data_IF_527846110852
#
_entry.id   IF_527846110852
#
_cell.length_a   1.000
_cell.length_b   1.000
_cell.length_c   1.000
_cell.angle_alpha   90.00
_cell.angle_beta   90.00
_cell.angle_gamma   90.00
#
_symmetry.space_group_name_H-M   'P 1'
#
loop_
_entity.id
_entity.type
_entity.pdbx_description
1 polymer ?
#
# COMPACT_ATOMS: atom_id res chain seq x y z
N UNK A 1 3.92 24.31 7.42
CA UNK A 1 5.48 23.89 7.12
C UNK A 1 5.14 22.71 6.33
N UNK A 2 5.17 22.95 5.21
CA UNK A 2 5.44 21.91 3.45
C UNK A 2 6.64 22.02 3.60
N UNK A 3 7.04 20.03 3.10
CA UNK A 3 8.47 19.50 2.97
C UNK A 3 8.84 19.18 2.04
N UNK A 4 9.50 18.64 0.71
CA UNK A 4 10.01 17.95 0.07
C UNK A 4 10.87 17.22 0.67
N UNK A 5 11.42 16.29 0.44
CA UNK A 5 12.49 15.31 0.87
C UNK A 5 12.54 14.27 -0.36
N UNK A 6 14.42 14.32 -0.69
CA UNK A 6 14.90 13.64 -1.99
C UNK A 6 15.79 12.66 -1.61
N UNK A 7 16.19 11.36 -1.44
CA UNK A 7 17.44 10.83 -2.21
C UNK A 7 17.56 11.28 -3.09
N UNK A 8 19.38 11.16 -3.49
CA UNK A 8 19.73 11.46 -4.99
C UNK A 8 19.47 10.46 -5.52
N UNK A 9 18.71 10.85 -6.75
CA UNK A 9 18.62 9.71 -7.60
C UNK A 9 19.64 8.74 -7.88
N UNK A 10 19.61 7.47 -7.93
CA UNK A 10 20.14 6.21 -8.74
C UNK A 10 20.51 6.23 -10.06
N UNK A 11 21.63 5.92 -10.50
CA UNK A 11 21.86 6.70 -11.94
C UNK A 11 21.29 5.02 -12.61
N UNK A 12 20.74 5.27 -14.01
CA UNK A 12 20.75 4.55 -14.76
C UNK A 12 21.22 3.13 -14.69
N UNK A 13 22.94 3.11 -14.75
CA UNK A 13 23.90 1.58 -14.94
C UNK A 13 23.51 1.03 -13.29
N UNK A 14 23.56 1.72 -12.67
CA UNK A 14 22.87 0.65 -10.77
C UNK A 14 21.93 0.27 -11.02
N UNK A 15 20.40 0.71 -11.53
CA UNK A 15 19.55 0.23 -11.88
C UNK A 15 19.41 -1.07 -12.67
N UNK A 16 20.35 -0.59 -14.05
CA UNK A 16 20.68 -2.47 -14.88
C UNK A 16 21.23 -3.38 -14.13
N UNK A 17 22.36 -3.16 -12.80
CA UNK A 17 22.89 -4.04 -12.51
C UNK A 17 21.67 -4.37 -11.10
N UNK A 18 21.28 -3.73 -10.68
CA UNK A 18 20.01 -3.75 -9.45
C UNK A 18 18.92 -4.88 -10.04
N UNK A 19 18.26 -4.24 -10.80
CA UNK A 19 16.84 -5.20 -11.70
C UNK A 19 16.94 -5.57 -12.61
N UNK A 20 18.20 -5.89 -13.08
CA UNK A 20 18.52 -6.82 -14.74
C UNK A 20 17.66 -6.23 -15.82
N UNK A 21 17.10 -4.32 -15.96
CA UNK A 21 16.26 -4.32 -16.78
C UNK A 21 17.04 -3.14 -17.60
N UNK A 22 16.95 -2.40 -19.13
CA UNK A 22 17.42 -1.87 -19.82
C UNK A 22 17.06 -0.80 -19.81
N UNK A 23 15.53 -0.21 -19.34
CA UNK A 23 14.46 0.60 -19.12
C UNK A 23 13.68 0.77 -18.09
N UNK A 24 13.39 1.15 -17.82
CA UNK A 24 11.99 1.17 -16.11
C UNK A 24 10.91 1.44 -16.66
N UNK A 25 10.11 0.67 -16.50
CA UNK A 25 8.40 0.47 -17.09
C UNK A 25 8.19 2.21 -16.74
N UNK A 26 7.48 2.70 -17.57
CA UNK A 26 6.24 3.94 -17.79
C UNK A 26 6.93 5.14 -17.36
N UNK A 27 8.68 4.81 -17.32
CA UNK A 27 8.66 6.15 -17.22
C UNK A 27 8.99 6.83 -18.79
N UNK A 28 8.41 8.30 -18.62
CA UNK A 28 8.43 9.60 -19.36
C UNK A 28 10.01 9.56 -19.22
N UNK A 29 10.41 9.93 -20.56
CA UNK A 29 11.76 9.70 -20.72
C UNK A 29 11.66 11.44 -19.71
N UNK A 30 13.45 11.16 -18.56
CA UNK A 30 13.17 11.85 -18.02
C UNK A 30 13.57 13.34 -18.78
N UNK A 31 13.06 14.17 -17.97
CA UNK A 31 13.92 15.32 -18.85
C UNK A 31 14.84 15.56 -17.43
N UNK A 32 16.44 14.98 -17.19
CA UNK A 32 17.47 15.44 -17.03
C UNK A 32 17.76 16.45 -17.02
N UNK A 33 17.40 17.87 -16.00
CA UNK A 33 18.04 19.21 -15.75
C UNK A 33 19.53 18.41 -15.73
N UNK A 34 19.79 19.13 -16.41
CA UNK A 34 21.53 19.27 -15.78
C UNK A 34 21.30 19.85 -14.26
N UNK A 35 20.81 21.05 -13.84
CA UNK A 35 20.52 22.19 -12.63
C UNK A 35 19.60 22.51 -12.17
N UNK A 36 19.21 22.56 -11.01
CA UNK A 36 18.09 22.91 -10.45
C UNK A 36 17.62 23.91 -11.27
N UNK A 37 18.34 24.87 -11.80
CA UNK A 37 17.90 26.11 -12.41
C UNK A 37 17.22 25.88 -13.50
N UNK A 38 17.84 24.83 -14.43
CA UNK A 38 17.04 24.76 -15.73
C UNK A 38 15.32 23.80 -15.79
N UNK A 39 15.34 23.24 -14.40
CA UNK A 39 14.14 22.61 -14.28
C UNK A 39 12.77 23.97 -14.00
N UNK A 40 13.53 25.13 -13.35
CA UNK A 40 13.01 26.09 -13.23
C UNK A 40 12.40 26.93 -14.33
N UNK A 41 13.53 26.77 -15.36
CA UNK A 41 13.40 27.79 -16.83
C UNK A 41 12.03 26.91 -17.90
N UNK A 42 11.99 26.29 -17.37
CA UNK A 42 11.22 25.23 -18.54
C UNK A 42 9.34 25.29 -17.63
N UNK A 43 9.16 25.69 -16.43
CA UNK A 43 7.76 25.83 -16.19
C UNK A 43 7.56 27.55 -16.79
N UNK A 44 7.19 27.23 -17.82
CA UNK A 44 6.11 28.96 -18.00
C UNK A 44 5.12 29.16 -17.40
N UNK A 45 4.35 29.95 -16.38
CA UNK A 45 3.32 31.06 -16.24
C UNK A 45 2.20 30.23 -15.35
N UNK A 46 2.15 30.54 -13.82
CA UNK A 46 0.72 30.97 -13.27
C UNK A 46 0.73 30.42 -12.65
N UNK A 47 1.01 28.42 -12.10
CA UNK A 47 0.87 27.46 -11.37
C UNK A 47 2.34 27.68 -10.40
N UNK A 48 1.29 28.32 -9.58
CA UNK A 48 2.94 28.72 -8.39
C UNK A 48 2.32 27.57 -7.52
N UNK A 49 2.88 26.25 -7.26
CA UNK A 49 2.92 25.93 -6.02
C UNK A 49 4.66 26.22 -5.82
N UNK A 50 4.48 27.04 -5.17
CA UNK A 50 5.38 27.43 -4.02
C UNK A 50 5.96 26.62 -3.30
N UNK A 51 6.29 25.39 -3.51
CA UNK A 51 7.48 24.15 -2.46
C UNK A 51 8.69 24.90 -2.41
N UNK A 52 8.55 25.78 -1.21
CA UNK A 52 10.04 26.14 -0.62
C UNK A 52 11.01 25.01 -0.42
N UNK A 53 11.75 24.76 -1.17
CA UNK A 53 12.55 23.78 -1.25
C UNK A 53 14.15 24.09 -0.14
N UNK A 54 14.20 23.58 1.34
CA UNK A 54 15.18 23.26 2.11
C UNK A 54 15.54 21.82 2.08
N UNK A 55 16.41 21.50 1.55
CA UNK A 55 16.91 20.30 1.78
C UNK A 55 17.98 20.15 3.35
N UNK A 56 17.02 20.17 4.19
CA UNK A 56 17.26 20.09 5.12
C UNK A 56 17.57 18.81 6.05
N UNK A 57 18.26 18.07 5.18
CA UNK A 57 19.34 16.93 5.52
C UNK A 57 20.66 17.14 5.76
N UNK A 58 20.92 18.99 6.44
CA UNK A 58 22.44 18.98 7.28
C UNK A 58 22.01 17.67 8.90
N UNK A 59 23.00 17.09 8.92
CA UNK A 59 22.34 16.25 10.08
C UNK A 59 22.91 16.90 10.94
N UNK A 60 22.18 17.53 11.88
CA UNK A 60 22.13 18.17 13.36
C UNK A 60 20.58 18.35 13.99
N UNK A 61 20.41 18.19 15.17
CA UNK A 61 19.63 18.20 16.15
C UNK A 61 17.86 18.11 15.57
N UNK A 62 17.05 16.95 15.52
CA UNK A 62 15.73 16.84 15.85
C UNK A 62 15.63 17.12 17.94
N UNK A 63 15.13 18.28 18.29
CA UNK A 63 14.73 18.35 19.63
C UNK A 63 14.10 17.10 19.92
N UNK A 64 14.26 16.61 21.00
CA UNK A 64 13.68 16.04 22.12
C UNK A 64 12.52 16.79 22.92
N UNK A 65 11.63 16.56 22.01
CA UNK A 65 10.51 16.51 22.45
C UNK A 65 9.17 16.46 22.66
N UNK A 66 8.56 15.40 21.56
CA UNK A 66 6.79 15.12 21.26
C UNK A 66 6.53 13.78 21.86
N UNK A 67 5.76 13.54 22.35
CA UNK A 67 5.13 12.57 23.31
C UNK A 67 4.03 11.41 22.19
N UNK A 68 4.59 11.58 20.29
CA UNK A 68 3.94 11.33 19.69
C UNK A 68 5.00 11.25 18.07
N UNK A 69 5.97 10.87 18.12
CA UNK A 69 7.44 10.73 17.43
C UNK A 69 6.94 10.89 15.82
N UNK A 70 6.93 12.57 15.36
CA UNK A 70 7.00 12.84 14.03
C UNK A 70 7.52 11.84 12.80
N UNK A 71 6.93 11.93 11.67
CA UNK A 71 7.56 11.05 10.56
C UNK A 71 9.52 11.50 10.66
N UNK A 72 10.17 10.06 10.77
CA UNK A 72 11.44 10.09 11.09
C UNK A 72 12.10 9.76 9.44
N UNK A 73 12.23 10.75 8.65
CA UNK A 73 13.19 10.91 7.76
C UNK A 73 14.00 10.05 7.47
N UNK A 74 15.26 9.80 8.58
CA UNK A 74 16.66 9.37 8.76
C UNK A 74 16.01 8.15 8.09
N UNK A 75 15.48 7.57 9.18
CA UNK A 75 15.20 5.99 8.99
C UNK A 75 14.51 5.33 8.07
N UNK A 76 14.00 6.19 7.08
CA UNK A 76 12.97 5.99 6.66
C UNK A 76 13.94 5.70 4.74
N UNK A 77 15.13 6.74 4.89
CA UNK A 77 16.11 7.15 3.81
C UNK A 77 17.02 6.05 3.78
N UNK A 78 17.64 5.55 4.96
CA UNK A 78 18.27 4.61 5.47
C UNK A 78 17.76 3.36 4.96
N UNK A 79 16.79 2.76 5.58
CA UNK A 79 16.20 1.65 4.43
C UNK A 79 15.86 1.91 3.01
N UNK A 80 15.51 2.75 2.56
CA UNK A 80 15.39 2.65 1.29
C UNK A 80 15.98 2.50 0.18
N UNK A 81 15.93 1.32 -1.04
CA UNK A 81 16.62 0.57 -1.33
C UNK A 81 15.96 0.74 -3.20
N UNK A 82 14.84 1.41 -3.40
CA UNK A 82 14.28 1.76 -4.44
C UNK A 82 15.30 2.11 -5.45
N UNK A 83 15.29 2.80 -6.83
CA UNK A 83 15.37 3.79 -7.41
C UNK A 83 14.41 4.66 -8.22
N UNK A 84 13.18 4.25 -8.03
CA UNK A 84 12.02 5.36 -8.46
C UNK A 84 10.66 5.69 -7.32
N UNK A 85 10.63 4.66 -6.59
CA UNK A 85 9.36 4.77 -6.25
C UNK A 85 9.72 5.10 -4.74
N UNK A 86 9.61 6.47 -4.18
CA UNK A 86 9.45 6.99 -3.14
C UNK A 86 10.93 7.31 -2.63
N UNK A 87 11.80 7.74 -3.80
CA UNK A 87 12.46 8.50 -3.25
C UNK A 87 12.68 9.78 -3.51
N UNK A 88 11.19 10.47 -3.72
CA UNK A 88 10.69 11.70 -3.84
C UNK A 88 9.63 11.89 -2.24
N UNK A 89 9.11 12.18 -1.31
CA UNK A 89 8.14 12.42 -0.49
C UNK A 89 7.98 13.80 0.35
N UNK A 90 6.83 14.16 -0.49
CA UNK A 90 6.34 15.26 -0.03
C UNK A 90 5.63 14.99 1.42
N UNK A 91 5.69 15.80 2.20
CA UNK A 91 5.29 15.40 3.67
C UNK A 91 4.38 16.65 4.64
N UNK A 92 3.39 16.55 4.89
CA UNK A 92 2.92 17.19 6.02
C UNK A 92 2.55 16.49 7.64
N UNK A 93 2.39 17.07 8.63
CA UNK A 93 1.85 16.37 9.74
C UNK A 93 0.51 16.68 9.72
N UNK A 94 -0.20 17.81 9.36
CA UNK A 94 -2.04 17.26 9.10
C UNK A 94 -1.92 17.74 7.70
N UNK A 95 -2.83 16.76 7.09
CA UNK A 95 -3.48 17.32 5.48
C UNK A 95 -5.10 16.69 5.41
N UNK A 96 -5.40 16.98 4.06
CA UNK A 96 -6.96 16.94 3.86
C UNK A 96 -7.20 15.40 3.68
N UNK A 97 -5.92 15.16 2.26
CA UNK A 97 -5.92 13.71 1.92
C UNK A 97 -4.65 13.61 1.39
N UNK A 98 -3.84 12.46 1.47
CA UNK A 98 -2.37 12.30 0.89
C UNK A 98 -3.33 12.13 -0.79
N UNK A 99 -4.12 11.07 -1.14
CA UNK A 99 -4.89 10.63 -2.40
C UNK A 99 -5.15 12.10 -2.77
N UNK A 100 -6.01 13.00 -2.14
CA UNK A 100 -6.91 13.88 -2.96
C UNK A 100 -5.69 15.49 -3.24
N UNK A 101 -4.61 15.15 -2.36
CA UNK A 101 -3.13 16.09 -2.24
C UNK A 101 -2.84 15.94 -3.75
N UNK A 102 -2.56 14.89 -4.04
CA UNK A 102 -1.74 14.37 -4.81
C UNK A 102 -2.81 14.05 -6.14
N UNK A 103 -3.82 13.99 -6.15
CA UNK A 103 -4.78 13.89 -7.71
C UNK A 103 -5.00 15.49 -7.80
N UNK A 104 -4.74 16.43 -7.02
CA UNK A 104 -5.05 17.61 -7.56
C UNK A 104 -3.90 18.49 -7.29
N UNK A 105 -2.86 18.24 -6.68
CA UNK A 105 -1.74 19.20 -7.22
C UNK A 105 0.04 18.59 -7.66
N UNK A 106 -0.62 17.35 -7.92
CA UNK A 106 0.66 16.46 -8.52
C UNK A 106 0.47 15.77 -9.79
N UNK A 107 -0.79 16.17 -10.58
CA UNK A 107 -1.23 15.67 -12.12
C UNK A 107 -0.04 15.25 -13.15
N UNK A 108 0.99 16.22 -12.87
CA UNK A 108 2.18 15.86 -14.02
C UNK A 108 3.25 15.56 -13.46
N UNK A 109 3.22 15.16 -11.93
CA UNK A 109 4.63 14.62 -11.55
C UNK A 109 5.37 13.29 -11.96
N UNK A 110 6.22 12.54 -11.64
CA UNK A 110 7.43 11.67 -11.63
C UNK A 110 6.49 10.52 -11.08
N UNK A 111 6.46 9.32 -11.44
CA UNK A 111 6.28 8.20 -11.45
C UNK A 111 7.55 7.87 -10.11
N UNK A 112 6.75 7.91 -8.67
CA UNK A 112 7.56 7.00 -7.20
C UNK A 112 7.50 8.64 -6.67
N UNK A 113 6.84 9.90 -7.06
CA UNK A 113 6.40 10.88 -5.69
C UNK A 113 5.65 10.22 -5.01
N UNK A 114 5.90 9.95 -3.38
CA UNK A 114 4.94 10.07 -2.46
C UNK A 114 4.66 11.19 -1.99
N UNK A 115 3.71 10.87 -1.41
CA UNK A 115 2.62 11.95 -0.38
C UNK A 115 2.38 11.36 1.09
N UNK A 116 3.16 12.15 2.07
CA UNK A 116 2.91 10.95 3.33
C UNK A 116 2.24 11.75 4.29
N UNK A 117 1.53 11.78 4.88
CA UNK A 117 1.07 12.29 6.40
C UNK A 117 1.15 11.78 7.59
N UNK A 118 1.35 12.66 8.92
CA UNK A 118 0.81 11.63 10.04
C UNK A 118 -0.54 11.91 10.34
N UNK A 119 -1.13 12.69 10.30
CA UNK A 119 -2.55 12.71 10.10
C UNK A 119 -3.46 12.99 8.71
N UNK A 120 -4.52 12.72 8.60
CA UNK A 120 -5.42 13.41 7.72
C UNK A 120 -6.76 13.59 8.22
N UNK A 121 -7.50 14.77 7.95
CA UNK A 121 -9.16 15.38 8.37
C UNK A 121 -10.14 15.01 7.44
N UNK A 122 -9.85 14.66 6.10
CA UNK A 122 -11.00 14.57 4.94
C UNK A 122 -10.11 13.07 4.20
N UNK A 123 -9.61 12.05 4.73
CA UNK A 123 -9.09 10.85 4.17
C UNK A 123 -10.33 10.00 3.75
N UNK A 124 -10.37 9.79 2.22
CA UNK A 124 -11.19 9.24 1.39
C UNK A 124 -10.62 7.19 1.30
N UNK A 125 -11.97 6.50 1.43
CA UNK A 125 -11.47 5.18 1.19
C UNK A 125 -12.62 4.83 -0.30
N UNK A 126 -12.71 3.93 -0.69
CA UNK A 126 -13.31 3.29 -1.76
C UNK A 126 -15.03 3.76 -1.99
N UNK A 127 -15.69 4.40 -3.15
CA UNK A 127 -17.06 4.92 -2.79
C UNK A 127 -16.77 6.33 -1.82
N UNK A 128 -18.18 6.04 -0.67
CA UNK A 128 -18.27 7.12 -0.15
C UNK A 128 -17.68 6.44 1.34
N UNK A 129 -17.03 6.06 1.29
CA UNK A 129 -16.32 5.58 2.57
C UNK A 129 -15.46 6.43 3.26
N UNK A 130 -14.82 6.42 4.21
CA UNK A 130 -13.98 7.41 5.38
C UNK A 130 -13.19 6.56 5.58
N UNK A 131 -11.68 6.96 5.67
CA UNK A 131 -10.95 6.35 6.33
C UNK A 131 -10.14 7.27 7.78
N UNK A 132 -10.53 7.10 8.69
CA UNK A 132 -10.02 7.09 9.93
C UNK A 132 -8.34 7.13 10.41
N UNK A 133 -7.82 8.16 10.41
CA UNK A 133 -6.34 8.13 10.39
C UNK A 133 -5.59 8.64 11.71
N UNK A 134 -5.85 7.80 12.84
CA UNK A 134 -5.22 8.65 13.93
C UNK A 134 -3.80 8.66 14.13
N UNK A 135 -3.46 9.15 15.20
CA UNK A 135 -1.56 9.50 14.65
C UNK A 135 -0.87 7.85 15.32
N UNK A 136 -0.03 7.48 14.64
CA UNK A 136 0.80 6.11 14.79
C UNK A 136 0.32 5.54 13.47
N UNK A 137 -0.76 5.77 12.80
CA UNK A 137 -1.35 4.67 11.18
C UNK A 137 -0.14 5.79 10.36
N UNK A 138 0.64 4.26 9.78
CA UNK A 138 1.24 4.82 7.97
C UNK A 138 0.15 5.52 7.40
N UNK A 139 -0.27 6.72 6.78
CA UNK A 139 -0.74 7.14 5.62
C UNK A 139 0.06 7.86 4.80
N UNK A 140 0.12 7.01 3.44
CA UNK A 140 0.45 7.59 2.20
C UNK A 140 -0.12 7.35 0.61
N UNK A 141 0.24 8.12 -0.31
CA UNK A 141 -0.25 8.06 -1.67
C UNK A 141 0.84 8.13 -2.28
N UNK A 142 1.47 7.35 -3.54
CA UNK A 142 2.33 7.76 -4.51
C UNK A 142 2.15 7.10 -5.78
N UNK A 143 2.40 8.38 -6.78
CA UNK A 143 2.62 8.19 -7.96
C UNK A 143 2.76 7.15 -8.73
N UNK A 144 1.76 6.28 -9.80
CA UNK A 144 2.48 5.63 -10.53
C UNK A 144 1.49 5.82 -11.67
N UNK A 145 2.52 5.44 -13.21
CA UNK A 145 1.80 5.28 -14.40
C UNK A 145 1.70 4.22 -15.09
N UNK A 146 0.91 3.96 -15.87
CA UNK A 146 0.64 3.33 -16.47
C UNK A 146 -0.14 3.27 -18.00
N UNK A 147 0.34 2.93 -18.82
CA UNK A 147 0.21 2.65 -20.35
C UNK A 147 -0.91 1.47 -21.12
N UNK A 148 -1.05 0.20 -20.58
CA UNK A 148 -2.29 0.07 -20.07
C UNK A 148 -3.03 -0.33 -19.27
N UNK A 149 -4.36 -0.10 -19.72
CA UNK A 149 -5.66 -0.39 -18.66
C UNK A 149 -6.10 -1.07 -18.07
N UNK A 150 -6.26 -2.29 -18.95
CA UNK A 150 -6.00 -3.79 -18.61
C UNK A 150 -5.24 -3.89 -16.96
N UNK A 151 -3.75 -3.50 -16.80
CA UNK A 151 -3.27 -3.66 -15.56
C UNK A 151 -3.70 -2.79 -14.62
N UNK A 152 -4.89 -1.93 -14.51
CA UNK A 152 -5.26 -0.80 -13.44
C UNK A 152 -6.30 -1.46 -12.54
N UNK A 153 -6.92 -2.42 -12.29
CA UNK A 153 -7.36 -3.34 -11.41
C UNK A 153 -6.65 -4.30 -10.58
N UNK A 154 -5.60 -4.69 -11.48
CA UNK A 154 -4.37 -5.58 -10.52
C UNK A 154 -3.34 -4.86 -9.34
N UNK A 155 -3.12 -3.11 -10.13
CA UNK A 155 -2.57 -2.25 -9.16
C UNK A 155 -3.22 -2.61 -7.50
N UNK A 156 -4.13 -2.66 -7.10
CA UNK A 156 -4.32 -2.91 -5.70
C UNK A 156 -3.89 -4.52 -5.09
N UNK A 157 -4.03 -5.36 -6.13
CA UNK A 157 -3.31 -6.60 -5.76
C UNK A 157 -2.03 -6.74 -5.85
N UNK A 158 -1.00 -5.91 -6.41
CA UNK A 158 0.36 -5.85 -6.29
C UNK A 158 0.33 -4.68 -5.23
N UNK A 159 -0.29 -3.69 -4.74
CA UNK A 159 0.14 -3.24 -3.75
C UNK A 159 -0.42 -4.22 -2.24
N UNK A 160 -1.48 -4.98 -2.57
CA UNK A 160 -1.38 -5.84 -1.37
C UNK A 160 -0.55 -6.93 -1.05
N UNK A 161 -0.04 -7.34 -1.93
CA UNK A 161 1.28 -8.66 -1.85
C UNK A 161 1.97 -7.76 -1.45
N UNK A 162 2.73 -6.54 -2.06
CA UNK A 162 3.48 -6.05 -1.44
C UNK A 162 3.87 -5.31 0.03
N UNK A 163 2.16 -4.95 0.28
CA UNK A 163 2.59 -4.42 1.95
C UNK A 163 1.97 -5.37 2.70
N UNK A 164 1.94 -6.51 2.67
CA UNK A 164 2.02 -7.87 3.77
C UNK A 164 2.99 -8.46 3.83
N UNK A 165 3.78 -8.79 2.45
CA UNK A 165 5.13 -9.40 2.35
C UNK A 165 6.27 -8.39 2.97
N UNK A 166 5.93 -6.58 3.18
CA UNK A 166 6.61 -5.74 3.72
C UNK A 166 6.85 -6.03 5.62
N UNK A 167 5.23 -6.35 5.63
CA UNK A 167 5.17 -6.48 7.24
C UNK A 167 5.53 -7.72 8.02
N UNK A 168 5.75 -8.56 7.43
CA UNK A 168 5.66 -10.17 7.49
C UNK A 168 7.79 -9.90 6.91
N UNK A 169 8.17 -9.24 6.55
CA UNK A 169 9.41 -9.37 6.26
C UNK A 169 10.42 -8.88 7.80
N UNK A 170 9.65 -8.42 8.28
CA UNK A 170 10.40 -8.17 9.31
C UNK A 170 10.12 -9.24 10.46
N UNK A 171 11.34 -9.54 11.39
CA UNK A 171 11.66 -11.18 11.87
C UNK A 171 10.40 -10.79 13.61
N UNK A 172 9.90 -9.75 13.79
CA UNK A 172 9.23 -9.68 15.09
C UNK A 172 8.16 -10.18 14.50
N UNK A 173 7.42 -9.79 13.17
CA UNK A 173 5.97 -9.81 12.69
C UNK A 173 6.05 -11.21 11.68
N UNK A 174 7.30 -11.95 11.61
CA UNK A 174 7.02 -13.05 10.37
C UNK A 174 6.00 -13.91 10.38
N UNK A 175 5.64 -14.30 11.71
CA UNK A 175 4.51 -15.44 11.51
C UNK A 175 2.93 -14.54 12.39
N UNK A 176 2.77 -13.31 11.91
CA UNK A 176 1.55 -12.57 12.13
C UNK A 176 0.56 -12.99 11.64
N UNK A 177 -0.67 -13.59 11.63
CA UNK A 177 -2.10 -13.62 10.78
C UNK A 177 -2.44 -12.02 10.19
N UNK A 178 -1.25 -11.65 9.16
CA UNK A 178 -1.68 -10.58 8.31
C UNK A 178 -2.31 -11.22 6.91
N UNK A 179 -3.52 -11.09 6.73
CA UNK A 179 -4.01 -11.59 5.52
C UNK A 179 -4.88 -10.20 4.58
N UNK A 180 -4.97 -10.60 2.82
CA UNK A 180 -5.43 -9.68 2.53
C UNK A 180 -7.37 -10.22 2.21
N UNK A 181 -8.19 -9.79 2.49
CA UNK A 181 -9.75 -9.02 2.01
C UNK A 181 -9.74 -8.47 0.65
N UNK A 182 -10.37 -9.50 -0.53
CA UNK A 182 -10.26 -8.83 -1.76
C UNK A 182 -11.26 -7.84 -1.84
N UNK A 183 -11.32 -6.79 -2.04
CA UNK A 183 -10.53 -6.91 -3.37
C UNK A 183 -9.21 -5.35 -2.71
N UNK A 184 -9.76 -5.18 -1.73
CA UNK A 184 -8.16 -4.07 -1.21
C UNK A 184 -8.33 -3.83 0.45
N UNK A 185 -8.27 -4.44 0.71
CA UNK A 185 -8.62 -4.61 2.47
C UNK A 185 -7.35 -5.45 3.60
N UNK A 186 -6.90 -4.79 4.38
CA UNK A 186 -5.41 -5.62 4.82
C UNK A 186 -6.10 -5.97 6.13
N UNK A 187 -6.24 -7.10 6.41
CA UNK A 187 -6.63 -7.49 8.19
C UNK A 187 -5.01 -8.55 8.78
N UNK A 188 -5.88 -7.95 10.29
CA UNK A 188 -4.81 -8.80 11.01
C UNK A 188 -5.46 -9.36 12.31
N UNK A 189 -5.39 -11.02 12.39
CA UNK A 189 -5.97 -11.10 13.37
C UNK A 189 -7.16 -11.36 13.21
N UNK A 190 -8.30 -11.57 12.05
CA UNK A 190 -9.61 -10.91 11.65
C UNK A 190 -9.76 -9.77 11.47
N UNK A 191 -9.16 -9.05 12.44
CA UNK A 191 -9.66 -7.21 12.38
C UNK A 191 -9.28 -6.99 11.14
N UNK A 192 -9.90 -5.62 10.46
CA UNK A 192 -9.30 -5.09 9.20
C UNK A 192 -8.24 -3.72 10.44
N UNK A 193 -6.43 -3.85 9.54
CA UNK A 193 -5.79 -3.23 9.95
C UNK A 193 -5.79 -2.14 8.59
N UNK A 194 -5.85 -2.32 7.54
CA UNK A 194 -5.43 -1.19 6.26
C UNK A 194 -6.51 -1.38 5.21
N UNK A 195 -6.01 -0.62 4.54
CA UNK A 195 -7.02 -0.11 3.46
C UNK A 195 -6.07 0.27 1.73
N UNK A 196 -6.20 -0.31 0.80
CA UNK A 196 -5.17 0.33 -0.47
C UNK A 196 -6.70 0.63 -1.56
N UNK A 197 -6.53 2.21 -1.52
CA UNK A 197 -7.02 2.68 -2.53
C UNK A 197 -6.55 3.15 -4.51
N UNK A 198 -6.46 2.70 -5.48
CA UNK A 198 -6.18 3.02 -6.91
C UNK A 198 -7.29 3.91 -7.12
N UNK A 199 -6.82 5.02 -7.59
CA UNK A 199 -7.40 5.75 -8.68
C UNK A 199 -6.85 6.53 -10.00
N UNK A 200 -7.31 6.48 -11.28
CA UNK A 200 -6.56 6.83 -12.00
C UNK A 200 -7.07 7.70 -12.75
N UNK A 201 -6.20 8.76 -13.15
CA UNK A 201 -7.20 9.78 -14.41
C UNK A 201 -6.18 9.43 -15.97
N UNK A 202 -7.19 9.36 -16.98
CA UNK A 202 -6.22 9.25 -18.36
C UNK A 202 -6.50 10.60 -19.47
N UNK A 203 -5.12 11.09 -19.60
CA UNK A 203 -4.11 11.85 -20.43
C UNK A 203 -3.11 11.93 -21.08
N UNK A 204 -3.64 12.28 -22.24
CA UNK A 204 -1.57 12.06 -22.80
C UNK A 204 -1.38 10.83 -23.14
N UNK A 205 -2.51 9.80 -23.68
CA UNK A 205 -2.17 8.33 -23.83
C UNK A 205 -1.58 7.41 -22.61
N UNK A 206 -1.99 8.42 -21.80
CA UNK A 206 -1.10 7.85 -20.72
C UNK A 206 -2.22 7.53 -19.24
N UNK A 207 -2.47 6.44 -17.97
CA UNK A 207 -3.23 6.45 -16.89
C UNK A 207 -2.27 7.22 -15.57
N UNK A 208 -2.17 8.24 -15.31
CA UNK A 208 -2.17 8.98 -14.09
C UNK A 208 -2.70 8.10 -12.68
N UNK A 209 -2.04 7.08 -12.58
CA UNK A 209 -2.67 6.34 -10.88
C UNK A 209 -2.09 6.83 -9.75
N UNK A 210 -3.09 7.84 -8.93
CA UNK A 210 -2.89 7.69 -7.33
C UNK A 210 -2.65 6.50 -6.80
N UNK A 211 -2.34 5.75 -6.12
CA UNK A 211 -2.35 4.74 -5.24
C UNK A 211 -2.27 4.92 -3.65
N UNK A 212 -3.76 5.39 -2.76
CA UNK A 212 -3.14 5.11 -1.76
C UNK A 212 -3.44 4.13 -0.61
N UNK A 213 -2.89 4.43 0.44
CA UNK A 213 -2.46 3.17 1.11
C UNK A 213 -2.76 3.89 2.57
N UNK A 214 -3.49 3.26 3.54
CA UNK A 214 -3.31 3.75 5.09
C UNK A 214 -3.61 2.34 5.93
N UNK A 215 -2.39 1.91 6.90
CA UNK A 215 -2.66 1.18 7.67
C UNK A 215 -2.14 0.94 9.50
N UNK A 216 -2.49 0.41 9.99
CA UNK A 216 -2.59 0.89 11.59
C UNK A 216 -1.13 0.01 12.34
N UNK A 217 -0.23 1.11 12.35
CA UNK A 217 0.94 0.57 13.16
C UNK A 217 1.29 0.47 14.44
N UNK A 218 1.15 1.66 14.95
CA UNK A 218 1.29 1.91 16.64
C UNK A 218 0.04 2.79 17.56
N UNK A 219 -0.81 3.03 16.35
CA UNK A 219 -1.84 4.25 16.64
C UNK A 219 -2.94 3.73 17.91
N UNK A 220 -2.40 4.84 19.01
CA UNK A 220 -3.52 4.27 20.30
C UNK A 220 -4.83 4.06 20.61
N UNK A 221 -5.20 4.83 20.06
CA UNK A 221 -6.79 5.48 20.16
C UNK A 221 -7.68 4.23 19.14
N UNK A 222 -7.63 2.99 18.98
CA UNK A 222 -8.64 2.19 18.52
C UNK A 222 -9.81 2.99 17.24
N UNK A 223 -10.25 2.92 16.20
CA UNK A 223 -11.51 1.56 15.81
C UNK A 223 -10.71 -0.10 15.93
N UNK A 224 -9.62 -0.48 15.31
CA UNK A 224 -9.37 -1.84 15.66
C UNK A 224 -7.89 -1.60 16.20
N UNK A 225 -7.26 -2.98 15.59
CA UNK A 225 -6.06 -3.48 15.62
C UNK A 225 -4.65 -2.88 15.34
N UNK A 226 -3.39 -3.01 15.87
CA UNK A 226 -2.37 -2.45 14.58
C UNK A 226 -1.11 -3.29 15.17
N UNK A 227 -0.28 -3.32 14.25
CA UNK A 227 0.50 -4.39 13.88
C UNK A 227 1.68 -4.39 15.16
N UNK A 228 1.73 -3.51 15.57
CA UNK A 228 2.86 -3.36 16.88
C UNK A 228 1.75 -4.29 18.18
N UNK A 229 1.04 -3.70 18.37
CA UNK A 229 -0.08 -4.11 19.18
C UNK A 229 -0.24 -6.28 19.15
N UNK A 230 -0.39 -6.64 17.70
CA UNK A 230 -0.28 -8.07 17.13
C UNK A 230 1.33 -8.21 17.88
N UNK A 231 2.32 -7.68 17.76
CA UNK A 231 3.67 -8.17 18.12
C UNK A 231 3.58 -8.51 19.41
N UNK A 232 3.45 -7.02 20.55
CA UNK A 232 2.92 -7.39 21.72
C UNK A 232 2.75 -9.04 22.07
N UNK A 233 1.23 -8.96 21.71
CA UNK A 233 0.54 -10.17 22.23
C UNK A 233 1.19 -11.65 22.01
N UNK A 234 1.83 -11.63 20.46
CA UNK A 234 2.14 -12.76 20.35
C UNK A 234 3.51 -13.13 21.08
N UNK A 235 4.03 -12.01 21.78
CA UNK A 235 5.61 -12.02 22.44
C UNK A 235 4.85 -12.26 23.96
N UNK A 236 3.83 -11.81 24.64
CA UNK A 236 2.89 -12.59 25.66
C UNK A 236 2.83 -13.77 25.66
N UNK A 237 1.99 -14.38 24.66
CA UNK A 237 1.78 -15.55 24.71
C UNK A 237 3.10 -16.62 24.57
N UNK A 238 4.14 -16.07 24.25
CA UNK A 238 5.80 -16.62 24.07
C UNK A 238 6.17 -16.89 25.54
N UNK A 239 5.87 -16.01 26.08
CA UNK A 239 6.40 -16.13 27.70
C UNK A 239 5.59 -16.87 28.16
N UNK A 240 4.12 -16.80 28.40
CA UNK A 240 3.45 -17.79 28.51
C UNK A 240 3.29 -18.96 28.79
N UNK A 241 4.61 -19.62 27.51
CA UNK A 241 4.29 -20.92 27.02
C UNK A 241 6.04 -21.08 27.67
N UNK A 242 6.16 -20.74 28.55
CA UNK A 242 7.79 -21.59 28.75
C UNK A 242 8.74 -20.84 28.39
N UNK A 243 8.42 -20.50 26.78
CA UNK A 243 10.08 -19.71 25.91
C UNK A 243 10.95 -18.39 26.10
N UNK A 244 11.38 -18.35 27.61
CA UNK A 244 11.90 -17.39 27.59
C UNK A 244 13.50 -16.93 27.29
N UNK A 245 13.92 -16.47 26.22
CA UNK A 245 14.68 -15.98 26.18
C UNK A 245 15.42 -14.25 26.81
N UNK A 246 16.12 -14.27 27.88
CA UNK A 246 16.64 -13.17 28.72
C UNK A 246 15.67 -12.13 29.20
N UNK A 247 14.65 -11.61 30.31
CA UNK A 247 14.10 -10.60 30.89
C UNK A 247 15.28 -9.48 30.76
N UNK A 248 16.26 -9.19 30.80
CA UNK A 248 17.11 -7.91 30.75
C UNK A 248 17.16 -7.55 29.59
N UNK A 249 16.84 -8.00 28.57
CA UNK A 249 17.49 -6.86 27.09
C UNK A 249 16.32 -7.24 26.32
N UNK A 250 15.15 -6.81 26.53
CA UNK A 250 14.27 -6.32 25.83
C UNK A 250 14.04 -4.65 25.62
N UNK A 251 14.61 -4.50 24.77
CA UNK A 251 13.93 -3.09 23.66
C UNK A 251 12.81 -3.38 23.35
N UNK A 252 12.02 -2.88 23.51
CA UNK A 252 10.38 -2.96 23.03
C UNK A 252 10.48 -3.04 21.20
N UNK A 253 10.89 -4.04 20.54
CA UNK A 253 11.15 -4.53 19.24
C UNK A 253 9.35 -4.42 18.48
N UNK A 254 9.35 -2.69 17.88
CA UNK A 254 8.49 -2.64 17.30
C UNK A 254 8.65 -1.79 15.85
N UNK A 255 7.91 -2.52 15.47
CA UNK A 255 7.91 -2.34 13.61
C UNK A 255 7.53 -0.21 13.77
N UNK A 256 8.51 0.33 12.94
CA UNK A 256 7.76 1.61 12.76
C UNK A 256 7.51 2.48 10.94
N UNK A 257 6.78 3.49 11.44
CA UNK A 257 6.03 3.78 10.32
C UNK A 257 7.04 3.67 8.91
N UNK A 258 8.27 4.32 9.12
CA UNK A 258 9.19 4.72 7.96
C UNK A 258 9.66 3.47 7.46
N UNK A 259 10.01 2.59 8.61
CA UNK A 259 10.98 1.56 8.23
C UNK A 259 9.96 0.37 7.35
N UNK A 260 8.54 0.70 7.82
CA UNK A 260 7.52 0.07 7.06
C UNK A 260 7.47 0.61 5.99
N UNK A 261 7.11 1.24 5.95
CA UNK A 261 6.94 2.55 4.22
C UNK A 261 8.31 2.16 3.08
N UNK A 262 9.62 2.39 3.87
CA UNK A 262 10.58 1.74 3.15
C UNK A 262 10.70 0.87 2.67
N UNK A 263 10.43 -0.68 3.40
CA UNK A 263 10.32 -1.79 2.87
C UNK A 263 9.30 -2.28 1.86
N UNK A 264 7.75 -1.86 2.34
CA UNK A 264 6.93 -1.33 1.12
C UNK A 264 7.64 -0.61 -0.42
N UNK A 265 8.12 0.14 -0.37
CA UNK A 265 8.59 0.49 -1.68
C UNK A 265 9.45 -0.19 -2.08
N UNK A 266 10.67 -0.69 -0.84
CA UNK A 266 11.45 -1.44 -2.28
C UNK A 266 10.99 -3.01 -2.43
N UNK A 267 10.03 -3.01 -2.00
CA UNK A 267 9.17 -4.52 -2.51
C UNK A 267 8.07 -4.18 -3.64
N UNK A 268 7.42 -3.52 -3.11
CA UNK A 268 6.54 -2.86 -4.40
C UNK A 268 7.27 -2.61 -5.48
N UNK A 269 8.45 -1.81 -6.02
CA UNK A 269 9.78 -1.66 -6.85
C UNK A 269 9.42 -3.29 -7.96
N UNK A 270 10.41 -3.79 -6.86
CA UNK A 270 10.63 -5.28 -7.35
C UNK A 270 9.29 -6.37 -8.14
N UNK A 271 8.38 -5.67 -7.63
CA UNK A 271 6.72 -6.71 -7.65
C UNK A 271 6.26 -6.04 -8.93
N UNK A 272 6.38 -4.53 -9.26
CA UNK A 272 5.68 -3.82 -10.45
C UNK A 272 6.83 -3.90 -11.57
N UNK A 273 8.15 -4.17 -11.46
CA UNK A 273 8.85 -4.35 -12.00
C UNK A 273 8.10 -5.62 -13.13
N UNK A 274 8.01 -6.99 -12.28
CA UNK A 274 7.89 -8.08 -12.95
C UNK A 274 6.08 -7.76 -13.89
N UNK A 275 5.08 -7.33 -12.86
CA UNK A 275 4.33 -7.22 -13.02
C UNK A 275 4.06 -6.45 -14.46
N UNK A 276 4.94 -5.26 -14.42
CA UNK A 276 4.28 -4.78 -16.04
C UNK A 276 5.31 -5.33 -16.79
N UNK A 277 6.21 -5.73 -16.90
CA UNK A 277 6.55 -7.24 -18.31
C UNK A 277 5.56 -8.46 -18.16
N UNK A 278 4.86 -9.22 -17.02
CA UNK A 278 4.61 -10.06 -17.04
C UNK A 278 3.01 -10.39 -17.11
N UNK A 279 2.30 -9.08 -16.56
CA UNK A 279 0.93 -9.07 -15.96
C UNK A 279 0.89 -9.43 -14.69
N UNK A 280 -0.22 -9.64 -14.19
CA UNK A 280 -0.54 -10.75 -13.39
C UNK A 280 -0.46 -12.10 -12.94
N UNK A 281 -0.43 -12.66 -14.09
CA UNK A 281 -0.49 -14.19 -13.94
C UNK A 281 0.80 -15.09 -13.01
N UNK A 282 2.00 -14.77 -12.84
CA UNK A 282 2.93 -14.87 -12.08
C UNK A 282 2.78 -14.63 -10.56
N UNK A 283 1.89 -13.14 -9.62
CA UNK A 283 1.53 -12.75 -9.02
C UNK A 283 0.20 -13.89 -8.24
N UNK A 284 -0.62 -13.83 -9.04
CA UNK A 284 -2.00 -14.69 -8.78
C UNK A 284 -1.56 -15.57 -7.73
N UNK A 285 -0.60 -16.31 -7.81
CA UNK A 285 -0.34 -17.56 -6.36
C UNK A 285 -0.21 -17.03 -5.45
N UNK A 286 0.95 -16.16 -5.17
CA UNK A 286 1.32 -15.16 -3.84
C UNK A 286 0.00 -14.53 -3.45
N UNK A 287 -0.30 -13.78 -4.45
CA UNK A 287 -1.60 -12.92 -3.82
C UNK A 287 -2.65 -14.12 -2.89
N UNK A 288 -3.10 -15.37 -3.49
CA UNK A 288 -4.02 -16.13 -2.76
C UNK A 288 -3.55 -16.62 -1.48
N UNK A 289 -2.14 -17.17 -1.63
CA UNK A 289 -1.39 -17.28 -0.68
C UNK A 289 -1.50 -16.43 0.35
N UNK A 290 -1.76 -15.60 0.27
CA UNK A 290 -2.03 -13.96 1.08
C UNK A 290 -3.63 -13.72 1.76
N UNK A 291 -4.67 -14.14 0.90
CA UNK A 291 -5.77 -13.75 0.90
C UNK A 291 -6.38 -14.55 2.19
N UNK A 292 -7.83 -14.21 2.79
CA UNK A 292 -8.27 -14.80 3.65
C UNK A 292 -9.77 -15.70 3.09
N UNK A 293 -10.08 -16.37 1.67
CA UNK A 293 -10.88 -16.37 0.85
C UNK A 293 -10.93 -17.71 0.54
N UNK A 294 -9.80 -19.14 1.12
CA UNK A 294 -9.73 -19.99 0.30
C UNK A 294 -10.63 -20.91 0.79
N UNK A 295 -11.65 -21.53 0.12
CA UNK A 295 -12.85 -22.35 0.00
C UNK A 295 -14.21 -22.00 1.24
N UNK A 296 -13.79 -20.94 1.15
CA UNK A 296 -14.84 -19.95 2.06
C UNK A 296 -15.91 -20.00 1.10
N UNK A 297 -17.25 -20.76 2.10
CA UNK A 297 -18.39 -20.85 1.72
C UNK A 297 -19.52 -19.63 2.05
N UNK A 298 -20.15 -19.07 0.93
CA UNK A 298 -20.68 -17.63 1.06
C UNK A 298 -21.98 -17.61 0.30
N UNK A 299 -22.56 -16.72 0.91
CA UNK A 299 -24.54 -16.74 0.24
C UNK A 299 -24.50 -15.57 -0.68
N UNK A 300 -24.88 -15.74 -1.48
CA UNK A 300 -24.92 -14.91 -2.80
C UNK A 300 -26.23 -14.34 -2.39
N UNK A 301 -26.85 -13.28 -2.13
CA UNK A 301 -28.37 -12.72 -1.20
C UNK A 301 -28.93 -12.58 -2.61
N UNK A 302 -28.67 -12.02 -3.68
CA UNK A 302 -29.48 -11.63 -4.62
C UNK A 302 -30.13 -12.79 -5.68
N UNK A 303 -28.87 -13.87 -5.79
CA UNK A 303 -29.77 -15.01 -6.33
C UNK A 303 -29.85 -16.18 -5.76
N UNK A 304 -29.78 -15.69 -4.06
CA UNK A 304 -30.03 -16.87 -3.44
C UNK A 304 -29.89 -18.46 -3.67
N UNK A 305 -28.67 -17.87 -3.42
CA UNK A 305 -27.11 -19.07 -3.57
C UNK A 305 -26.51 -19.04 -2.74
N UNK A 306 -25.92 -20.51 -2.53
CA UNK A 306 -24.68 -20.49 -2.08
C UNK A 306 -23.69 -21.45 -2.53
N UNK A 307 -22.16 -20.50 -2.29
CA UNK A 307 -21.65 -20.92 -3.32
C UNK A 307 -20.22 -20.75 -2.32
N UNK A 308 -18.76 -21.71 -2.72
CA UNK A 308 -17.96 -21.50 -2.46
C UNK A 308 -16.56 -20.64 -3.32
N UNK A 309 -15.88 -19.54 -2.49
CA UNK A 309 -14.83 -19.50 -3.29
C UNK A 309 -13.36 -20.11 -3.74
N UNK A 310 -13.36 -20.48 -5.04
CA UNK A 310 -12.25 -21.45 -5.40
C UNK A 310 -11.15 -20.48 -6.21
N UNK A 311 -11.15 -19.07 -6.30
CA UNK A 311 -9.71 -18.36 -6.41
C UNK A 311 -10.75 -17.00 -7.48
N UNK A 312 -9.27 -16.59 -8.09
CA UNK A 312 -9.74 -16.07 -8.86
C UNK A 312 -9.38 -15.87 -10.49
N UNK A 313 -10.58 -15.66 -11.73
CA UNK A 313 -10.24 -15.22 -13.10
C UNK A 313 -9.09 -14.73 -13.34
N UNK A 314 -8.78 -15.10 -14.67
CA UNK A 314 -7.67 -14.05 -15.27
C UNK A 314 -7.71 -12.24 -15.28
N UNK A 315 -8.78 -12.06 -15.10
CA UNK A 315 -8.84 -10.61 -15.19
C UNK A 315 -9.52 -10.19 -13.46
N UNK A 316 -8.76 -11.06 -12.38
CA UNK A 316 -9.40 -10.75 -11.24
C UNK A 316 -10.18 -10.69 -10.23
N UNK A 317 -11.33 -11.12 -10.86
CA UNK A 317 -12.83 -11.32 -10.34
C UNK A 317 -12.52 -12.39 -9.48
N UNK A 318 -13.46 -12.46 -8.28
CA UNK A 318 -13.13 -13.61 -7.65
C UNK A 318 -14.15 -14.57 -8.63
N UNK A 319 -13.61 -16.33 -8.25
CA UNK A 319 -14.48 -17.07 -9.04
C UNK A 319 -14.67 -18.23 -7.94
N UNK A 320 -15.99 -18.80 -7.80
CA UNK A 320 -16.72 -19.30 -6.98
C UNK A 320 -17.82 -20.34 -7.60
N UNK A 321 -17.94 -21.33 -6.91
CA UNK A 321 -18.48 -22.37 -7.46
C UNK A 321 -19.95 -22.77 -6.71
N UNK A 322 -21.42 -23.08 -7.46
CA UNK A 322 -22.34 -23.02 -6.54
C UNK A 322 -22.58 -24.34 -5.78
N UNK A 323 -23.32 -24.66 -4.61
CA UNK A 323 -23.21 -25.86 -3.55
C UNK A 323 -24.24 -25.74 -3.83
N UNK A 324 -24.99 -27.49 -3.22
CA UNK A 324 -26.08 -27.59 -2.92
C UNK A 324 -26.39 -27.62 -1.59
N UNK A 325 -27.68 -28.12 -0.55
CA UNK A 325 -27.89 -28.45 0.38
C UNK A 325 -27.28 -29.44 1.07
N UNK A 326 -26.42 -30.20 0.96
CA UNK A 326 -26.04 -30.89 1.20
C UNK A 326 -24.01 -30.79 1.13
N UNK A 327 -24.05 -29.63 1.07
CA UNK A 327 -22.20 -29.02 0.32
C UNK A 327 -21.69 -29.28 -0.88
N UNK A 328 -22.43 -30.23 -1.59
CA UNK A 328 -21.60 -31.07 -2.91
C UNK A 328 -22.06 -29.73 -4.23
N UNK A 329 -21.08 -29.72 -4.81
CA UNK A 329 -20.82 -28.81 -6.13
C UNK A 329 -21.77 -29.13 -6.97
N UNK A 330 -22.48 -28.13 -7.46
CA UNK A 330 -24.13 -28.59 -8.63
C UNK A 330 -23.65 -28.42 -9.64
N UNK A 331 -22.69 -27.60 -9.90
CA UNK A 331 -22.42 -27.60 -11.34
C UNK A 331 -20.94 -27.04 -11.85
N UNK A 332 -20.28 -27.34 -12.45
CA UNK A 332 -18.88 -26.91 -12.88
C UNK A 332 -18.61 -25.62 -13.65
N UNK A 333 -19.96 -24.61 -13.79
CA UNK A 333 -20.03 -23.26 -14.14
C UNK A 333 -19.59 -22.10 -12.96
N UNK A 334 -19.20 -21.43 -13.22
CA UNK A 334 -18.13 -20.35 -12.54
C UNK A 334 -19.24 -19.37 -12.61
N UNK A 335 -19.07 -18.37 -11.16
CA UNK A 335 -19.59 -17.86 -10.56
C UNK A 335 -18.53 -16.40 -10.50
N UNK A 336 -18.48 -15.53 -11.56
CA UNK A 336 -17.73 -14.31 -11.67
C UNK A 336 -18.27 -13.35 -10.58
N UNK A 337 -17.13 -12.44 -9.27
CA UNK A 337 -17.91 -11.58 -8.36
C UNK A 337 -17.10 -10.03 -8.65
N UNK A 338 -17.65 -9.00 -9.13
CA UNK A 338 -16.90 -7.90 -9.64
C UNK A 338 -16.55 -7.34 -8.32
N UNK A 339 -15.22 -6.38 -8.13
CA UNK A 339 -14.97 -5.75 -6.88
C UNK A 339 -15.89 -4.46 -7.09
N UNK A 340 -16.50 -3.64 -7.76
CA UNK A 340 -17.20 -2.31 -7.66
C UNK A 340 -18.34 -2.87 -7.39
N UNK A 341 -18.93 -3.52 -7.92
CA UNK A 341 -20.39 -4.09 -7.97
C UNK A 341 -20.75 -4.68 -6.04
N UNK A 342 -19.98 -5.26 -6.09
CA UNK A 342 -20.38 -6.48 -4.52
C UNK A 342 -19.41 -5.65 -3.31
N UNK A 343 -20.18 -6.03 -2.36
CA UNK A 343 -20.06 -6.25 -1.45
C UNK A 343 -19.95 -7.55 -0.08
N UNK A 344 -18.43 -7.62 0.27
CA UNK A 344 -17.93 -9.26 0.85
C UNK A 344 -18.16 -8.89 2.94
N UNK A 345 -19.54 -9.02 3.20
CA UNK A 345 -19.83 -8.93 4.77
C UNK A 345 -19.01 -10.25 5.01
N UNK A 346 -17.69 -10.22 5.99
CA UNK A 346 -16.81 -11.59 6.49
C UNK A 346 -18.06 -12.10 7.18
N UNK A 347 -18.46 -11.09 8.30
CA UNK A 347 -18.80 -12.11 9.56
C UNK A 347 -20.16 -12.82 9.44
N UNK A 348 -20.96 -12.33 8.40
CA UNK A 348 -22.21 -12.83 7.88
C UNK A 348 -21.99 -14.00 6.91
N UNK A 349 -20.87 -13.80 5.98
CA UNK A 349 -20.42 -14.53 4.46
C UNK A 349 -21.39 -14.47 3.43
N UNK A 350 -21.92 -12.56 3.83
CA UNK A 350 -22.85 -12.48 2.53
C UNK A 350 -22.28 -11.82 1.55
N UNK A 351 -22.35 -11.73 0.04
CA UNK A 351 -22.03 -11.29 -0.91
C UNK A 351 -23.07 -10.57 -1.48
N UNK A 352 -23.45 -8.97 -1.27
CA UNK A 352 -24.66 -8.49 -1.73
C UNK A 352 -23.92 -7.19 -2.64
N UNK A 353 -24.64 -6.90 -3.77
CA UNK A 353 -24.58 -6.00 -4.43
C UNK A 353 -24.51 -4.64 -3.82
N UNK A 354 -23.87 -3.69 -4.16
CA UNK A 354 -23.72 -1.88 -3.14
C UNK A 354 -25.08 -1.14 -4.18
N UNK A 355 -25.73 -1.11 -3.28
CA UNK A 355 -26.96 -0.40 -3.98
C UNK A 355 -26.80 1.16 -4.27
#
# INVERSE_FOLDING_TARGET
ILSLFSKSPIQLKEAIQKYGIQHYPNQPFATFYNSYDDALKDSTSEDKLKVLLENDYSGNSVNKDTNGALFNFKTYFDELNTILFGQQVFFTRLMSSTQLVSMKYFTNTMQGLAVVADQQNKAVGRGNNKWESPLGCLIYSFKCKQTDGNKLPFLQYVCGVALVEAVLSFPEAKDLNIRLKWPNDVYGNGLKIGGILCQSNYSDNEFDVVIGIGINVTNSNNPTITINQMIHLKEEQKKQKGHVSNPDSITPVYITREALLAKFFNIFEKIYIEFTKEGFAPLKQRYIDLWMHSNQIVHLKEQNKTVKIVGLEDNGFLKAVELDEKGNQVSNQYHELHPDGTSFDIDNLILKKKE
#
